data_IF_615000658612
#
_entry.id   IF_615000658612
#
_cell.length_a   1.000
_cell.length_b   1.000
_cell.length_c   1.000
_cell.angle_alpha   90.00
_cell.angle_beta   90.00
_cell.angle_gamma   90.00
#
_symmetry.space_group_name_H-M   'P 1'
#
loop_
_entity.id
_entity.type
_entity.pdbx_description
1 polymer ?
#
# COMPACT_ATOMS: atom_id res chain seq x y z
N UNK A 1 9.95 10.03 -6.79
CA UNK A 1 8.35 10.43 -6.40
C UNK A 1 7.59 9.67 -7.57
N UNK A 2 6.53 8.19 -7.86
CA UNK A 2 5.45 8.21 -9.06
C UNK A 2 4.15 8.89 -8.85
N UNK A 3 3.64 9.44 -9.85
CA UNK A 3 2.53 9.73 -9.83
C UNK A 3 1.66 9.60 -9.10
N UNK A 4 1.58 8.19 -8.62
CA UNK A 4 0.14 7.89 -7.83
C UNK A 4 0.91 8.44 -6.58
N UNK A 5 1.68 8.37 -5.82
CA UNK A 5 2.13 8.94 -4.55
C UNK A 5 1.71 10.43 -4.61
N UNK A 6 1.79 11.02 -5.69
CA UNK A 6 2.03 12.93 -6.23
C UNK A 6 0.33 12.89 -5.81
N UNK A 7 -0.24 11.88 -6.38
CA UNK A 7 -1.78 12.17 -6.11
C UNK A 7 -2.11 12.21 -4.59
N UNK A 8 -2.13 11.21 -3.77
CA UNK A 8 -2.26 11.03 -2.58
C UNK A 8 -1.80 12.06 -1.50
N UNK A 9 -0.56 12.13 -1.86
CA UNK A 9 -0.04 13.50 -1.73
C UNK A 9 -0.47 14.56 -1.29
N UNK A 10 -1.17 14.82 -2.41
CA UNK A 10 -2.43 16.12 -2.58
C UNK A 10 -3.04 16.10 -1.56
N UNK A 11 -3.80 14.93 -1.52
CA UNK A 11 -4.98 14.54 -0.80
C UNK A 11 -4.74 14.85 0.61
N UNK A 12 -3.47 14.49 1.31
CA UNK A 12 -3.01 14.68 2.45
C UNK A 12 -3.04 15.97 2.59
N UNK A 13 -2.08 16.78 1.62
CA UNK A 13 -2.08 18.12 2.24
C UNK A 13 -2.94 19.12 1.81
N UNK A 14 -4.12 18.58 1.54
CA UNK A 14 -5.42 19.52 1.31
C UNK A 14 -6.10 19.47 2.49
N UNK A 15 -5.53 18.16 3.06
CA UNK A 15 -6.75 17.69 4.46
C UNK A 15 -5.91 18.04 5.60
N UNK A 16 -4.25 18.47 5.55
CA UNK A 16 -3.84 18.72 6.73
C UNK A 16 -3.43 17.71 7.53
N UNK A 17 -3.42 16.96 6.72
CA UNK A 17 -3.32 15.30 7.40
C UNK A 17 -1.40 15.16 7.65
N UNK A 18 -0.90 14.87 8.69
CA UNK A 18 0.57 14.85 9.06
C UNK A 18 0.89 13.31 8.41
N UNK A 19 1.95 13.61 7.81
CA UNK A 19 2.35 12.06 7.55
C UNK A 19 3.93 11.80 7.57
N UNK A 20 4.49 10.95 7.72
CA UNK A 20 6.13 10.83 7.17
C UNK A 20 5.97 9.70 5.90
N UNK A 21 7.17 10.12 5.15
CA UNK A 21 7.25 8.92 4.20
C UNK A 21 8.54 8.02 4.49
N UNK A 22 8.49 6.62 3.29
CA UNK A 22 9.21 5.80 3.14
C UNK A 22 9.23 5.36 4.91
N UNK A 23 8.57 4.97 5.46
CA UNK A 23 8.40 4.51 6.99
C UNK A 23 9.12 3.29 7.18
N UNK A 24 10.05 3.12 7.84
CA UNK A 24 11.34 1.71 8.42
C UNK A 24 10.75 1.51 9.39
N UNK A 25 10.87 0.14 9.51
CA UNK A 25 10.90 -0.94 10.98
C UNK A 25 12.30 -1.22 11.00
N UNK A 26 12.60 -1.37 11.98
CA UNK A 26 14.30 -2.08 12.37
C UNK A 26 14.03 -3.72 12.29
N UNK A 27 13.09 -3.97 12.76
CA UNK A 27 12.68 -5.47 12.60
C UNK A 27 11.96 -6.25 11.43
N UNK A 28 12.13 -4.80 10.42
CA UNK A 28 11.39 -5.97 9.27
C UNK A 28 12.75 -5.49 8.30
N UNK A 29 13.33 -6.63 8.17
CA UNK A 29 14.16 -6.84 7.08
C UNK A 29 15.66 -6.15 7.36
N UNK A 30 15.81 -5.90 8.65
CA UNK A 30 16.84 -4.58 9.95
C UNK A 30 16.22 -3.38 8.51
N UNK A 31 15.45 -2.79 8.42
CA UNK A 31 14.58 -1.18 7.47
C UNK A 31 15.13 -1.18 6.85
N UNK A 32 14.95 -2.10 5.87
CA UNK A 32 15.09 -2.14 4.30
C UNK A 32 14.44 -1.82 3.38
N UNK A 33 12.85 -2.43 3.77
CA UNK A 33 11.43 -2.19 3.74
C UNK A 33 10.83 -1.17 3.93
N UNK A 34 10.41 0.24 3.21
CA UNK A 34 9.70 0.95 3.07
C UNK A 34 8.70 1.25 2.80
N UNK A 35 7.84 1.86 3.78
CA UNK A 35 6.45 1.94 3.22
C UNK A 35 6.03 3.77 2.98
N UNK A 36 4.89 3.87 1.47
CA UNK A 36 5.26 4.96 0.93
C UNK A 36 4.37 5.82 1.72
N UNK A 37 3.84 5.61 3.05
CA UNK A 37 3.34 6.68 3.87
C UNK A 37 3.15 6.28 5.30
N UNK A 38 3.48 6.69 6.19
CA UNK A 38 2.67 6.68 7.44
C UNK A 38 2.10 7.66 8.30
N UNK A 39 1.08 7.26 9.07
CA UNK A 39 -0.43 8.26 9.63
C UNK A 39 -0.23 8.33 11.00
N UNK A 40 0.59 8.64 11.36
CA UNK A 40 0.96 8.09 13.10
C UNK A 40 -0.39 9.05 14.10
N UNK A 41 -0.87 9.90 13.28
CA UNK A 41 -2.17 10.36 14.05
C UNK A 41 -3.67 9.76 13.32
N UNK A 42 -3.36 9.14 12.46
CA UNK A 42 -5.04 8.31 12.11
C UNK A 42 -4.98 6.77 12.61
N UNK A 43 -6.64 6.69 13.14
CA UNK A 43 -6.05 4.59 13.75
C UNK A 43 -5.15 4.69 14.40
N UNK A 44 -4.24 4.97 15.44
CA UNK A 44 -3.32 5.24 16.11
C UNK A 44 -2.29 4.64 15.06
N UNK A 45 -1.96 4.94 14.31
CA UNK A 45 -0.54 4.82 13.51
C UNK A 45 -1.34 3.81 12.55
N UNK A 46 -1.17 4.08 11.76
CA UNK A 46 -1.49 3.53 10.09
C UNK A 46 -0.71 3.44 8.80
N UNK A 47 -0.65 2.80 8.01
CA UNK A 47 0.06 2.87 7.22
C UNK A 47 -0.76 2.54 5.73
N UNK A 48 -0.31 3.54 4.33
CA UNK A 48 -0.95 3.75 3.36
C UNK A 48 0.35 3.53 2.23
N UNK A 49 0.18 1.97 1.45
CA UNK A 49 0.96 1.92 -0.17
C UNK A 49 0.15 2.26 -1.19
N UNK A 50 0.74 2.64 -2.36
CA UNK A 50 0.03 2.72 -3.52
C UNK A 50 0.78 1.32 -4.41
N UNK A 51 -0.04 0.64 -4.77
CA UNK A 51 0.27 -0.51 -5.44
C UNK A 51 0.53 -0.03 -7.10
N UNK A 52 1.65 0.39 -7.86
CA UNK A 52 1.40 0.63 -9.01
C UNK A 52 1.54 -0.83 -10.12
N UNK A 53 1.47 -0.65 -11.39
CA UNK A 53 1.27 -1.69 -12.48
C UNK A 53 2.54 -2.78 -12.70
N UNK A 54 4.01 -2.39 -11.76
CA UNK A 54 4.93 -3.09 -11.16
C UNK A 54 4.55 -4.75 -10.47
N UNK A 55 3.47 -4.16 -9.32
CA UNK A 55 3.31 -5.31 -7.97
C UNK A 55 2.17 -6.34 -9.12
N UNK A 56 1.90 -6.05 -10.05
CA UNK A 56 1.21 -6.94 -10.34
C UNK A 56 1.35 -7.90 -11.54
N UNK A 57 1.65 -7.01 -12.48
CA UNK A 57 2.25 -7.29 -13.81
C UNK A 57 3.91 -7.33 -13.97
N UNK A 58 4.82 -8.18 -14.63
CA UNK A 58 6.12 -8.10 -15.34
C UNK A 58 6.53 -7.32 -15.85
N UNK A 59 5.77 -5.88 -15.48
CA UNK A 59 6.69 -4.46 -16.09
C UNK A 59 8.19 -4.77 -16.21
N UNK A 60 8.85 -5.08 -15.03
CA UNK A 60 10.37 -4.80 -15.59
C UNK A 60 10.88 -6.62 -15.41
N UNK A 61 10.29 -7.52 -15.97
CA UNK A 61 10.61 -8.42 -16.24
C UNK A 61 9.72 -9.81 -15.37
N UNK A 62 9.74 -10.99 -15.26
CA UNK A 62 9.02 -12.14 -14.44
C UNK A 62 9.46 -12.31 -12.67
N UNK A 63 11.16 -11.95 -12.94
CA UNK A 63 11.93 -12.45 -11.81
C UNK A 63 11.57 -10.88 -11.05
N UNK A 64 11.64 -9.75 -11.44
CA UNK A 64 11.34 -8.71 -10.42
C UNK A 64 9.85 -8.57 -10.15
N UNK A 65 9.07 -9.17 -11.00
CA UNK A 65 7.50 -9.15 -10.42
C UNK A 65 7.54 -10.63 -9.26
N UNK A 66 7.75 -11.80 -9.19
CA UNK A 66 7.84 -12.70 -8.06
C UNK A 66 8.83 -12.37 -6.90
N UNK A 67 9.68 -11.25 -7.14
CA UNK A 67 10.30 -10.67 -5.57
C UNK A 67 9.53 -9.39 -5.61
N UNK A 68 8.65 -8.74 -5.95
CA UNK A 68 7.65 -7.89 -5.70
C UNK A 68 6.61 -8.78 -5.00
N UNK A 69 6.06 -9.36 -5.20
CA UNK A 69 4.85 -10.00 -4.68
C UNK A 69 5.55 -10.78 -3.27
N UNK A 70 6.73 -11.36 -3.15
CA UNK A 70 7.05 -11.90 -2.26
C UNK A 70 7.50 -10.42 -0.70
N UNK A 71 7.95 -9.67 -1.45
CA UNK A 71 7.94 -8.23 -0.48
C UNK A 71 6.99 -7.57 -0.22
N UNK A 72 5.89 -7.46 -1.07
CA UNK A 72 4.63 -7.53 -0.61
C UNK A 72 3.73 -8.31 0.41
N UNK A 73 3.58 -9.72 0.27
CA UNK A 73 3.58 -10.77 1.45
C UNK A 73 4.35 -10.59 2.97
N UNK A 74 5.62 -10.38 2.75
CA UNK A 74 6.15 -9.81 3.53
C UNK A 74 5.86 -8.72 4.60
N UNK A 75 5.33 -7.87 3.87
CA UNK A 75 4.85 -6.49 4.46
C UNK A 75 3.53 -6.57 5.12
N UNK A 76 2.76 -7.44 4.36
CA UNK A 76 1.59 -8.09 4.40
C UNK A 76 1.57 -8.74 6.23
N UNK A 77 2.10 -9.27 6.14
CA UNK A 77 2.34 -10.14 7.12
C UNK A 77 2.89 -9.52 8.43
N UNK A 78 3.67 -8.40 8.38
CA UNK A 78 4.35 -8.19 9.13
C UNK A 78 2.99 -6.59 10.19
N UNK A 79 2.92 -6.32 8.73
CA UNK A 79 1.33 -5.04 9.96
C UNK A 79 0.57 -6.03 10.45
N UNK A 80 0.18 -7.40 9.85
CA UNK A 80 -0.88 -7.73 10.50
C UNK A 80 -0.51 -8.16 11.84
N UNK A 81 0.32 -8.68 12.08
CA UNK A 81 1.34 -9.30 13.64
C UNK A 81 1.77 -8.40 14.63
N UNK A 82 1.97 -7.37 14.11
CA UNK A 82 2.22 -5.65 14.63
C UNK A 82 1.11 -5.17 14.90
N UNK A 83 -0.14 -5.81 14.19
CA UNK A 83 -1.54 -5.13 14.38
C UNK A 83 -1.51 -3.48 14.30
N UNK A 84 -0.72 -2.90 12.89
CA UNK A 84 -0.34 -2.01 12.45
C UNK A 84 -1.48 -1.92 10.87
N UNK A 85 -2.57 -1.05 10.59
CA UNK A 85 -3.39 -1.16 9.81
C UNK A 85 -2.65 -0.72 8.93
N UNK A 86 -2.90 -1.60 7.77
CA UNK A 86 -2.28 -1.48 6.20
C UNK A 86 -2.99 -1.07 5.22
N UNK A 87 -2.99 0.02 4.44
CA UNK A 87 -4.18 0.27 3.29
C UNK A 87 -3.27 -0.01 2.25
N UNK A 88 -3.79 -0.57 1.47
CA UNK A 88 -3.35 -0.60 0.29
C UNK A 88 -4.73 -0.39 -1.22
N UNK A 89 -3.70 0.70 -1.93
CA UNK A 89 -4.79 0.96 -2.79
C UNK A 89 -4.14 0.94 -4.09
N UNK A 90 -4.64 -0.26 -5.40
CA UNK A 90 -4.16 -0.46 -6.16
C UNK A 90 -4.35 0.81 -7.57
N UNK A 91 -3.48 0.59 -8.07
CA UNK A 91 -3.20 1.32 -9.30
C UNK A 91 -5.00 1.92 -10.25
N UNK A 92 -5.59 0.88 -9.78
CA UNK A 92 -6.89 0.62 -10.79
C UNK A 92 -8.01 1.76 -10.49
N UNK A 93 -7.38 1.76 -8.80
CA UNK A 93 -8.47 2.17 -8.06
C UNK A 93 -8.22 3.80 -7.94
N UNK A 94 -6.95 4.42 -7.95
CA UNK A 94 -6.80 5.69 -7.52
C UNK A 94 -7.76 6.77 -8.06
N UNK A 95 -8.63 6.37 -8.86
CA UNK A 95 -9.75 7.61 -10.06
C UNK A 95 -11.27 7.45 -8.31
N UNK A 96 -10.91 6.29 -8.02
CA UNK A 96 -12.10 6.56 -7.04
C UNK A 96 -11.64 7.33 -5.79
N UNK A 97 -10.63 7.35 -5.71
CA UNK A 97 -9.83 7.81 -4.11
C UNK A 97 -9.92 9.70 -4.28
N UNK A 98 -11.02 10.59 -3.34
CA UNK A 98 -10.90 12.22 -3.39
C UNK A 98 -10.31 12.52 -2.07
N UNK A 99 -9.96 11.71 -0.80
CA UNK A 99 -10.11 12.35 0.27
C UNK A 99 -9.67 11.21 0.99
N UNK A 100 -9.41 11.58 2.50
CA UNK A 100 -9.05 10.42 3.26
C UNK A 100 -9.63 9.60 3.43
N UNK A 101 -11.34 9.98 3.97
CA UNK A 101 -12.30 8.24 4.11
C UNK A 101 -12.20 7.47 2.85
N UNK A 102 -12.02 8.23 1.86
CA UNK A 102 -11.58 6.95 0.38
C UNK A 102 -10.64 5.82 0.76
N UNK A 103 -9.34 6.51 0.93
CA UNK A 103 -8.48 6.08 1.22
C UNK A 103 -8.57 5.16 2.20
N UNK A 104 -9.39 5.46 3.52
CA UNK A 104 -9.07 4.45 4.86
C UNK A 104 -10.71 4.13 4.38
N UNK A 105 -11.12 3.64 3.17
CA UNK A 105 -12.00 2.33 3.20
C UNK A 105 -11.77 0.92 3.37
N UNK A 106 -12.48 0.75 4.25
CA UNK A 106 -12.11 -1.26 4.18
C UNK A 106 -11.74 -2.02 3.30
N UNK A 107 -12.46 -1.81 1.74
CA UNK A 107 -12.40 -2.75 1.16
C UNK A 107 -10.54 -2.06 0.75
N UNK A 108 -9.85 -1.45 0.79
CA UNK A 108 -8.17 -1.10 1.30
C UNK A 108 -7.68 -1.65 2.17
N UNK A 109 -8.06 -1.87 3.55
CA UNK A 109 -7.62 -2.58 4.66
C UNK A 109 -7.21 -3.84 4.39
N UNK A 110 -5.96 -4.12 4.47
CA UNK A 110 -5.26 -5.56 4.12
C UNK A 110 -5.79 -6.71 5.21
N UNK A 111 -5.92 -7.99 4.88
CA UNK A 111 -6.87 -8.52 5.98
C UNK A 111 -6.20 -10.59 5.98
N UNK A 112 -4.90 -10.41 5.16
CA UNK A 112 -4.46 -11.86 4.81
C UNK A 112 -2.64 -11.15 4.25
N UNK A 113 -1.82 -11.95 4.51
CA UNK A 113 -0.56 -11.57 3.87
C UNK A 113 -0.88 -11.72 2.06
N UNK A 114 -1.78 -12.67 1.46
CA UNK A 114 -2.20 -12.39 0.11
C UNK A 114 -3.08 -11.58 -0.39
N UNK A 115 -2.90 -10.43 0.23
CA UNK A 115 -3.98 -9.37 -0.21
C UNK A 115 -3.88 -9.32 -1.29
N UNK A 116 -2.39 -9.31 -1.98
CA UNK A 116 -2.68 -8.15 -3.40
C UNK A 116 -2.95 -9.41 -3.90
N UNK A 117 -2.36 -10.71 -4.14
CA UNK A 117 -2.63 -11.79 -4.77
C UNK A 117 -4.17 -11.77 -4.98
N UNK A 118 -4.84 -11.93 -3.93
CA UNK A 118 -6.64 -12.17 -4.20
C UNK A 118 -7.07 -10.58 -5.01
N UNK A 119 -7.05 -9.30 -4.36
CA UNK A 119 -7.17 -8.72 -5.41
C UNK A 119 -7.31 -8.37 -6.46
N UNK A 120 -5.79 -9.15 -7.11
CA UNK A 120 -5.56 -8.57 -8.64
C UNK A 120 -6.77 -9.99 -9.56
N UNK A 121 -6.70 -11.43 -8.52
CA UNK A 121 -7.47 -12.25 -9.15
C UNK A 121 -8.59 -11.54 -9.35
N UNK A 122 -9.47 -11.08 -8.42
CA UNK A 122 -11.07 -10.57 -8.32
C UNK A 122 -10.56 -9.68 -9.13
N UNK A 123 -10.11 -8.30 -9.53
CA UNK A 123 -10.01 -7.60 -10.63
C UNK A 123 -9.49 -8.42 -12.17
N UNK A 124 -8.98 -9.37 -12.27
CA UNK A 124 -9.00 -9.79 -13.55
C UNK A 124 -10.07 -10.61 -13.95
N UNK A 125 -10.72 -10.68 -13.43
CA UNK A 125 -12.30 -11.79 -13.61
C UNK A 125 -13.24 -11.00 -13.92
N UNK A 126 -13.20 -9.19 -13.42
CA UNK A 126 -14.23 -8.29 -14.04
C UNK A 126 -13.66 -7.75 -15.31
N UNK A 127 -12.87 -8.23 -16.04
CA UNK A 127 -11.98 -7.46 -17.18
C UNK A 127 -12.61 -8.57 -18.48
#
# INVERSE_FOLDING_TARGET
MSLYEEYILKIFKQEHIYFEREKTFKDLKHGLFRFDFYLPNINNGCIVEIDGEYHFKPIRGRRQLIKQQEYDRRKNSYCLANKIPLYRIPYWELRNIKNLNDILDKKYLVTTKWWNDEIWLNYMKKM
#
